data_IF_239167694530
#
_entry.id   IF_239167694530
#
_cell.length_a   1.000
_cell.length_b   1.000
_cell.length_c   1.000
_cell.angle_alpha   90.00
_cell.angle_beta   90.00
_cell.angle_gamma   90.00
#
_symmetry.space_group_name_H-M   'P 1'
#
loop_
_entity.id
_entity.type
_entity.pdbx_description
1 polymer ?
#
# COMPACT_ATOMS: atom_id res chain seq x y z
N UNK A 1 42.39 -12.94 9.12
CA UNK A 1 42.33 -13.66 7.53
C UNK A 1 41.04 -12.51 6.76
N UNK A 2 40.77 -12.31 5.85
CA UNK A 2 40.11 -11.61 4.96
C UNK A 2 38.83 -12.28 5.14
N UNK A 3 38.75 -13.55 5.10
CA UNK A 3 37.23 -14.20 4.79
C UNK A 3 37.25 -14.38 6.39
N UNK A 4 37.57 -14.43 7.47
CA UNK A 4 36.76 -13.98 8.79
C UNK A 4 36.26 -12.57 9.34
N UNK A 5 36.75 -11.68 8.25
CA UNK A 5 36.31 -10.64 8.52
C UNK A 5 34.96 -10.32 7.52
N UNK A 6 34.75 -10.75 6.11
CA UNK A 6 33.70 -10.78 5.57
C UNK A 6 32.38 -11.63 6.52
N UNK A 7 32.95 -12.67 6.76
CA UNK A 7 31.99 -13.42 7.58
C UNK A 7 31.25 -12.29 8.71
N UNK A 8 31.60 -11.69 9.71
CA UNK A 8 31.60 -10.93 10.40
C UNK A 8 30.70 -9.62 9.97
N UNK A 9 31.14 -8.89 9.24
CA UNK A 9 30.48 -7.90 8.03
C UNK A 9 29.12 -8.42 7.73
N UNK A 10 28.86 -9.78 6.70
CA UNK A 10 27.98 -10.21 6.47
C UNK A 10 27.24 -11.16 7.41
N UNK A 11 27.51 -11.16 8.85
CA UNK A 11 26.66 -11.33 9.56
C UNK A 11 25.67 -10.73 10.24
N UNK A 12 26.05 -9.05 10.33
CA UNK A 12 25.12 -8.45 10.83
C UNK A 12 23.62 -7.90 9.69
N UNK A 13 24.23 -7.68 8.56
CA UNK A 13 23.44 -8.26 7.42
C UNK A 13 22.22 -8.99 7.70
N UNK A 14 22.99 -10.32 7.74
CA UNK A 14 22.14 -11.76 7.69
C UNK A 14 21.49 -11.80 8.74
N UNK A 15 21.53 -11.55 9.69
CA UNK A 15 21.20 -10.99 11.46
C UNK A 15 20.01 -10.24 10.28
N UNK A 16 19.85 -9.17 10.67
CA UNK A 16 18.79 -7.99 10.15
C UNK A 16 17.58 -9.29 9.22
N UNK A 17 18.43 -10.09 8.30
CA UNK A 17 17.46 -10.84 7.67
C UNK A 17 16.71 -11.54 8.05
N UNK A 18 17.13 -12.75 9.07
CA UNK A 18 16.91 -13.61 9.21
C UNK A 18 15.74 -13.09 11.08
N UNK A 19 16.30 -12.05 11.74
CA UNK A 19 15.24 -11.20 12.47
C UNK A 19 13.85 -10.88 11.55
N UNK A 20 13.75 -10.15 10.38
CA UNK A 20 12.44 -9.85 10.07
C UNK A 20 11.98 -11.16 9.79
N UNK A 21 12.56 -12.13 9.13
CA UNK A 21 11.81 -13.52 8.97
C UNK A 21 10.99 -14.02 10.04
N UNK A 22 11.66 -14.06 11.07
CA UNK A 22 11.30 -14.47 12.27
C UNK A 22 10.05 -13.66 12.94
N UNK A 23 10.43 -12.42 12.97
CA UNK A 23 9.22 -11.47 13.32
C UNK A 23 8.06 -11.94 12.37
N UNK A 24 8.13 -12.08 11.38
CA UNK A 24 6.92 -12.15 10.31
C UNK A 24 5.90 -13.29 10.55
N UNK A 25 7.15 -14.07 11.01
CA UNK A 25 6.43 -15.61 11.76
C UNK A 25 5.59 -15.76 12.61
N UNK A 26 6.69 -14.91 13.58
CA UNK A 26 5.86 -14.28 15.02
C UNK A 26 3.99 -13.58 14.42
N UNK A 27 4.28 -13.02 13.62
CA UNK A 27 3.26 -12.41 13.26
C UNK A 27 2.21 -12.97 12.85
N UNK A 28 2.10 -13.82 11.67
CA UNK A 28 1.06 -14.90 11.25
C UNK A 28 0.97 -15.95 12.26
N UNK A 29 1.55 -16.02 13.19
CA UNK A 29 1.43 -16.94 14.32
C UNK A 29 0.36 -16.61 15.24
N UNK A 30 0.77 -15.32 15.59
CA UNK A 30 -0.16 -14.53 16.51
C UNK A 30 -1.60 -13.82 16.30
N UNK A 31 -1.38 -13.36 15.09
CA UNK A 31 -2.53 -12.44 14.21
C UNK A 31 -3.39 -13.31 12.99
N UNK A 32 -2.20 -14.00 12.34
CA UNK A 32 -3.02 -14.50 11.34
C UNK A 32 -2.48 -13.78 10.39
N UNK A 33 -3.11 -14.02 9.19
CA UNK A 33 -3.38 -12.97 7.93
C UNK A 33 -4.71 -12.26 7.81
N UNK A 34 -4.56 -11.28 7.64
CA UNK A 34 -6.38 -10.72 7.22
C UNK A 34 -6.02 -9.80 5.66
N UNK A 35 -7.22 -10.06 5.31
CA UNK A 35 -7.07 -9.74 3.56
C UNK A 35 -8.39 -9.19 2.80
N UNK A 36 -8.57 -8.43 2.46
CA UNK A 36 -9.99 -8.74 1.36
C UNK A 36 -9.74 -9.11 0.26
N UNK A 37 -10.13 -10.44 -0.16
CA UNK A 37 -9.68 -10.52 -1.58
C UNK A 37 -10.55 -10.07 -2.78
N UNK A 38 -9.70 -9.51 -3.34
CA UNK A 38 -10.09 -8.97 -4.72
C UNK A 38 -11.15 -8.85 -5.11
N UNK A 39 -11.36 -10.51 -5.31
CA UNK A 39 -12.71 -11.07 -6.35
C UNK A 39 -13.76 -11.01 -5.95
N UNK A 40 -13.43 -10.75 -4.30
CA UNK A 40 -15.06 -10.45 -3.31
C UNK A 40 -15.43 -9.16 -3.12
N UNK A 41 -14.77 -8.02 -3.52
CA UNK A 41 -15.37 -6.86 -3.64
C UNK A 41 -16.84 -6.58 -4.23
N UNK A 42 -17.38 -5.96 -3.50
CA UNK A 42 -19.08 -6.37 -3.56
C UNK A 42 -19.93 -5.23 -4.22
N UNK A 43 -18.72 -4.39 -4.68
CA UNK A 43 -18.95 -2.54 -5.51
C UNK A 43 -17.99 -3.20 -6.40
N UNK A 44 -16.55 -4.36 -6.75
CA UNK A 44 -15.84 -3.87 -7.20
C UNK A 44 -14.68 -2.33 -7.02
N UNK A 45 -14.24 -2.06 -7.70
CA UNK A 45 -13.19 -0.70 -7.80
C UNK A 45 -13.29 -0.02 -8.18
N UNK A 46 -12.71 1.34 -7.97
CA UNK A 46 -12.30 2.74 -8.31
C UNK A 46 -11.11 3.01 -8.90
N UNK A 47 -10.91 3.52 -10.30
CA UNK A 47 -9.52 3.52 -10.71
C UNK A 47 -9.39 5.25 -10.52
N UNK A 48 -7.76 5.56 -10.49
CA UNK A 48 -7.79 6.68 -11.22
C UNK A 48 -7.90 7.33 -12.36
N UNK A 49 -7.81 8.47 -12.70
CA UNK A 49 -7.56 9.06 -14.06
C UNK A 49 -6.98 7.93 -15.21
N UNK A 50 -5.82 7.81 -14.86
CA UNK A 50 -4.50 6.62 -15.39
C UNK A 50 -5.40 5.61 -16.29
N UNK A 51 -5.47 5.02 -14.75
CA UNK A 51 -6.34 3.47 -15.15
C UNK A 51 -7.12 3.49 -16.05
N UNK A 52 -8.43 4.44 -15.99
CA UNK A 52 -9.68 4.48 -16.72
C UNK A 52 -9.47 4.71 -18.31
N UNK A 53 -7.67 5.40 -18.29
CA UNK A 53 -7.48 5.57 -19.73
C UNK A 53 -6.97 4.70 -20.52
N UNK A 54 -6.35 3.89 -19.99
CA UNK A 54 -5.71 2.66 -20.94
C UNK A 54 -7.41 1.95 -20.60
N UNK A 55 -8.30 1.62 -20.00
CA UNK A 55 -9.93 0.74 -20.43
C UNK A 55 -9.68 0.15 -18.93
N UNK A 56 -9.87 0.43 -17.88
CA UNK A 56 -10.26 0.02 -16.46
C UNK A 56 -11.75 0.76 -16.35
N UNK A 57 -12.91 0.19 -15.69
CA UNK A 57 -13.81 1.42 -15.80
C UNK A 57 -14.21 0.77 -13.52
N UNK A 58 -14.67 2.23 -13.05
CA UNK A 58 -15.01 2.03 -11.70
C UNK A 58 -16.29 0.74 -11.85
N UNK A 59 -16.15 -0.30 -10.87
CA UNK A 59 -16.96 -1.28 -10.82
C UNK A 59 -16.15 -2.63 -11.31
N UNK A 60 -15.26 -2.43 -11.83
CA UNK A 60 -14.45 -3.36 -12.60
C UNK A 60 -14.06 -3.92 -11.42
N UNK A 61 -14.17 -5.89 -10.95
CA UNK A 61 -13.21 -6.72 -10.52
C UNK A 61 -11.87 -7.12 -11.08
N UNK A 62 -10.50 -7.22 -10.42
CA UNK A 62 -9.64 -7.52 -10.78
C UNK A 62 -9.93 -9.27 -10.55
N UNK A 63 -9.51 -9.47 -11.58
CA UNK A 63 -9.49 -11.36 -11.97
C UNK A 63 -7.95 -11.84 -12.12
N UNK A 64 -7.40 -11.13 -12.89
CA UNK A 64 -6.00 -12.35 -13.11
C UNK A 64 -5.43 -10.77 -13.79
N UNK A 65 -4.15 -11.24 -13.91
CA UNK A 65 -2.83 -10.48 -14.85
C UNK A 65 -1.89 -11.50 -16.02
N UNK A 66 -2.37 -11.67 -16.64
CA UNK A 66 -1.48 -12.34 -18.01
C UNK A 66 -1.89 -13.77 -17.51
N UNK A 67 -3.41 -14.05 -17.47
CA UNK A 67 -3.25 -15.67 -16.39
C UNK A 67 -3.31 -16.04 -14.61
N UNK A 68 -2.83 -14.92 -14.29
CA UNK A 68 -2.32 -15.51 -12.82
C UNK A 68 -3.13 -15.01 -12.10
N UNK A 69 -4.19 -15.16 -10.84
CA UNK A 69 -5.28 -14.76 -10.87
C UNK A 69 -4.75 -13.51 -9.27
N UNK A 70 -5.34 -12.68 -8.93
CA UNK A 70 -5.40 -11.67 -7.94
C UNK A 70 -6.17 -12.23 -6.49
N UNK A 71 -5.24 -12.68 -5.81
CA UNK A 71 -5.49 -12.68 -4.42
C UNK A 71 -5.88 -11.62 -3.44
N UNK A 72 -5.08 -10.97 -3.06
CA UNK A 72 -5.24 -9.55 -2.72
C UNK A 72 -4.80 -8.27 -3.34
N UNK A 73 -5.31 -7.00 -2.48
CA UNK A 73 -4.85 -6.24 -2.62
C UNK A 73 -4.02 -5.25 -1.90
N UNK A 74 -2.70 -5.72 -2.64
CA UNK A 74 -1.32 -5.20 -2.07
C UNK A 74 -0.26 -4.95 -2.90
N UNK A 75 0.86 -4.27 -2.76
CA UNK A 75 1.78 -3.56 -3.44
C UNK A 75 2.15 -4.81 -4.96
N UNK A 76 2.25 -5.93 -4.96
CA UNK A 76 2.25 -7.07 -5.65
C UNK A 76 1.47 -6.63 -6.97
N UNK A 77 -0.10 -7.03 -6.44
CA UNK A 77 -0.87 -6.22 -7.46
C UNK A 77 -0.58 -5.18 -8.02
N UNK A 78 -0.22 -4.35 -7.83
CA UNK A 78 0.15 -3.05 -8.65
C UNK A 78 1.37 -3.57 -9.17
N UNK A 79 2.16 -4.28 -9.08
CA UNK A 79 3.30 -4.45 -9.99
C UNK A 79 3.33 -5.47 -10.86
N UNK A 80 2.18 -6.75 -10.60
CA UNK A 80 1.85 -7.24 -11.67
C UNK A 80 1.02 -6.44 -12.59
N UNK A 81 -0.07 -5.86 -11.97
CA UNK A 81 -1.01 -5.30 -13.40
C UNK A 81 0.23 -4.31 -14.22
N UNK A 82 0.95 -3.53 -13.51
CA UNK A 82 1.98 -2.88 -14.64
C UNK A 82 3.04 -3.40 -15.31
N UNK A 83 3.47 -4.70 -14.86
CA UNK A 83 4.41 -5.84 -15.77
C UNK A 83 3.67 -6.59 -16.55
N UNK A 84 2.44 -6.72 -16.32
CA UNK A 84 1.24 -7.45 -17.41
C UNK A 84 1.43 -7.18 -18.71
N UNK A 85 0.68 -7.57 -19.96
CA UNK A 85 0.45 -7.51 -21.25
C UNK A 85 -1.21 -6.81 -21.26
N UNK A 86 -1.79 -7.69 -20.38
CA UNK A 86 -3.29 -8.09 -20.26
C UNK A 86 -3.49 -7.91 -18.79
N UNK A 87 -4.46 -7.11 -18.60
CA UNK A 87 -5.69 -7.53 -17.38
C UNK A 87 -7.19 -8.21 -17.52
N UNK A 88 -7.16 -9.32 -17.10
CA UNK A 88 -8.83 -9.89 -17.04
C UNK A 88 -9.43 -9.05 -15.99
N UNK A 89 -10.46 -8.48 -16.22
CA UNK A 89 -11.01 -7.90 -15.13
C UNK A 89 -12.65 -8.67 -15.19
N UNK A 90 -13.69 -8.66 -14.40
CA UNK A 90 -15.40 -9.26 -14.03
C UNK A 90 -15.97 -7.24 -14.07
N UNK A 91 -16.73 -7.89 -15.85
CA UNK A 91 -17.33 -5.89 -15.90
C UNK A 91 -18.51 -6.42 -16.01
N UNK A 92 -19.91 -6.06 -15.05
CA UNK A 92 -21.05 -6.12 -15.17
C UNK A 92 -21.41 -7.67 -15.49
N UNK A 93 -20.99 -8.71 -14.88
CA UNK A 93 -21.00 -9.56 -15.06
C UNK A 93 -20.04 -10.88 -15.83
N UNK A 94 -19.74 -10.08 -16.97
CA UNK A 94 -18.77 -10.72 -17.75
C UNK A 94 -17.20 -10.62 -18.01
N UNK A 95 -16.20 -11.19 -17.93
CA UNK A 95 -15.14 -10.69 -18.26
C UNK A 95 -14.63 -10.05 -19.44
N UNK A 96 -13.73 -9.21 -19.31
CA UNK A 96 -13.51 -8.21 -19.84
C UNK A 96 -12.14 -7.95 -19.82
N UNK A 97 -11.11 -7.69 -21.18
CA UNK A 97 -9.47 -7.16 -21.14
C UNK A 97 -9.10 -6.01 -21.26
N UNK A 98 -7.80 -6.06 -20.49
CA UNK A 98 -7.97 -4.71 -20.50
C UNK A 98 -5.70 -4.75 -20.89
N UNK A 99 -5.74 -4.09 -21.86
CA UNK A 99 -4.50 -3.80 -22.80
C UNK A 99 -3.37 -3.04 -21.55
N UNK A 100 -2.65 -3.23 -21.03
CA UNK A 100 -1.59 -2.42 -20.27
C UNK A 100 -0.58 -2.21 -21.15
N UNK A 101 0.07 -0.64 -20.96
CA UNK A 101 0.80 -0.41 -21.78
C UNK A 101 2.02 -0.15 -21.26
N UNK A 102 3.44 -0.13 -21.96
CA UNK A 102 4.59 -0.76 -20.96
C UNK A 102 5.40 0.56 -20.48
N UNK A 103 4.31 1.79 -20.91
CA UNK A 103 4.71 3.06 -19.82
C UNK A 103 4.05 3.46 -18.73
N UNK A 104 3.37 1.97 -18.49
CA UNK A 104 2.01 2.18 -17.04
C UNK A 104 2.65 2.89 -16.07
N UNK A 105 3.38 2.29 -15.42
CA UNK A 105 3.94 2.44 -14.67
C UNK A 105 4.50 4.25 -14.37
N UNK A 106 5.13 5.09 -15.30
CA UNK A 106 5.42 5.97 -15.24
C UNK A 106 4.62 7.01 -14.88
N UNK A 107 3.15 6.80 -15.81
CA UNK A 107 1.83 7.36 -15.94
C UNK A 107 1.26 7.43 -14.61
N UNK A 108 1.32 6.33 -13.70
CA UNK A 108 0.97 6.10 -12.48
C UNK A 108 1.59 7.07 -11.24
N UNK A 109 3.30 6.92 -11.65
CA UNK A 109 4.10 7.70 -10.96
C UNK A 109 3.64 9.42 -11.31
N UNK A 110 3.20 9.57 -11.97
CA UNK A 110 2.78 11.01 -12.43
C UNK A 110 1.72 11.39 -11.87
N UNK A 111 0.84 10.39 -11.36
CA UNK A 111 -0.83 10.67 -11.04
C UNK A 111 -0.29 10.23 -9.18
N UNK A 112 -0.79 11.53 -8.44
CA UNK A 112 -0.45 11.42 -7.17
C UNK A 112 -1.72 10.56 -6.11
N UNK A 113 -2.76 9.91 -7.08
CA UNK A 113 -3.56 9.05 -6.46
C UNK A 113 -3.24 7.49 -6.98
N UNK A 114 -4.55 6.84 -6.23
CA UNK A 114 -3.35 5.06 -5.88
C UNK A 114 -4.58 4.94 -6.72
N UNK A 115 -3.45 3.89 -8.00
CA UNK A 115 -3.99 3.27 -8.94
C UNK A 115 -5.39 2.69 -8.90
N UNK A 116 -5.49 2.04 -7.59
CA UNK A 116 -7.11 1.42 -7.44
C UNK A 116 -7.62 1.43 -6.55
N UNK A 117 -8.73 1.70 -5.51
CA UNK A 117 -9.14 1.12 -4.37
C UNK A 117 -10.64 0.25 -4.43
N UNK A 118 -10.94 -0.38 -3.47
CA UNK A 118 -12.07 -0.92 -3.27
C UNK A 118 -13.60 0.32 -3.14
N UNK A 119 -14.38 -0.10 -4.01
CA UNK A 119 -15.84 0.55 -3.30
C UNK A 119 -16.53 -0.06 -2.03
N UNK A 120 -16.22 1.01 -1.28
CA UNK A 120 -17.04 0.85 -0.01
C UNK A 120 -19.02 1.29 0.17
N UNK A 121 -19.48 -0.29 0.16
CA UNK A 121 -20.68 0.03 0.34
C UNK A 121 -20.78 0.97 1.63
N UNK A 122 -21.91 2.02 1.49
CA UNK A 122 -22.25 2.83 2.21
C UNK A 122 -23.53 2.71 3.25
N UNK A 123 -22.77 1.82 4.02
CA UNK A 123 -23.87 0.96 4.66
C UNK A 123 -23.64 1.59 6.59
N UNK A 124 -25.11 2.50 7.07
CA UNK A 124 -25.49 3.12 8.47
C UNK A 124 -25.10 1.64 9.42
N UNK A 125 -23.82 1.82 10.19
CA UNK A 125 -24.01 1.16 11.13
C UNK A 125 -25.23 1.65 12.20
N UNK A 126 -24.82 3.00 12.66
CA UNK A 126 -25.61 3.89 13.68
C UNK A 126 -26.31 5.44 13.05
N UNK A 127 -27.15 5.99 13.55
CA UNK A 127 -27.41 7.09 13.39
C UNK A 127 -26.87 8.03 14.96
N UNK A 128 -26.52 9.31 14.77
CA UNK A 128 -26.15 9.90 16.09
C UNK A 128 -27.37 10.87 15.81
N UNK A 129 -28.19 11.20 17.48
CA UNK A 129 -29.11 11.69 17.88
C UNK A 129 -28.82 13.23 17.26
N UNK A 130 -29.99 14.11 17.07
CA UNK A 130 -30.64 15.33 16.72
C UNK A 130 -29.62 15.68 15.92
N UNK A 131 -29.26 14.87 14.50
CA UNK A 131 -28.84 15.11 13.61
C UNK A 131 -29.31 15.18 11.97
N UNK A 132 -29.42 15.71 11.05
CA UNK A 132 -30.11 15.60 9.60
C UNK A 132 -30.49 14.07 8.97
N UNK A 133 -29.55 13.12 9.51
CA UNK A 133 -29.77 11.51 9.29
C UNK A 133 -30.77 11.23 10.18
N UNK A 134 -31.35 11.46 11.55
CA UNK A 134 -31.68 11.34 12.60
C UNK A 134 -33.28 11.80 12.49
N UNK A 135 -33.42 12.84 11.98
CA UNK A 135 -34.38 13.91 11.72
C UNK A 135 -35.15 13.02 10.53
N UNK A 136 -34.62 12.62 9.61
CA UNK A 136 -34.77 12.59 8.13
C UNK A 136 -35.60 10.61 8.52
N UNK A 137 -34.97 10.12 9.66
CA UNK A 137 -35.54 8.99 9.63
C UNK A 137 -34.91 7.24 9.48
N UNK A 138 -33.45 8.13 9.08
CA UNK A 138 -32.28 7.15 8.70
C UNK A 138 -32.26 6.05 9.98
N UNK A 139 -32.22 4.59 9.56
CA UNK A 139 -31.93 3.40 10.56
C UNK A 139 -30.20 3.04 10.15
N UNK A 140 -29.90 2.32 11.19
CA UNK A 140 -29.13 1.22 11.48
C UNK A 140 -29.35 -0.01 9.98
N UNK A 141 -28.41 0.07 9.41
CA UNK A 141 -28.70 -1.04 8.38
C UNK A 141 -29.12 -0.55 6.69
N UNK A 142 -29.56 0.69 6.72
CA UNK A 142 -29.92 1.05 5.61
C UNK A 142 -28.68 1.01 4.78
N UNK A 143 -29.00 1.13 3.58
CA UNK A 143 -27.84 1.29 2.22
C UNK A 143 -27.93 2.68 1.33
N UNK A 144 -27.30 3.24 1.22
CA UNK A 144 -26.87 4.70 0.96
C UNK A 144 -26.56 4.41 -0.38
N UNK A 145 -27.36 4.22 -1.52
CA UNK A 145 -27.05 3.98 -3.14
C UNK A 145 -26.57 5.30 -3.99
N UNK A 146 -27.17 6.21 -3.83
CA UNK A 146 -27.56 7.28 -4.57
C UNK A 146 -27.32 8.47 -3.85
N UNK A 147 -26.62 9.65 -4.74
CA UNK A 147 -26.64 11.19 -3.68
C UNK A 147 -27.24 11.60 -5.03
N UNK A 148 -28.74 12.23 -5.25
CA UNK A 148 -28.95 13.14 -6.20
C UNK A 148 -29.20 12.91 -7.55
N UNK A 149 -29.13 11.46 -7.22
CA UNK A 149 -29.66 10.49 -8.24
C UNK A 149 -28.52 9.80 -8.99
N UNK A 150 -27.53 10.60 -8.96
CA UNK A 150 -26.05 9.67 -9.32
C UNK A 150 -25.60 8.36 -8.06
N UNK A 151 -25.89 7.28 -8.63
CA UNK A 151 -25.16 6.11 -8.08
C UNK A 151 -23.77 6.46 -7.17
N UNK A 152 -23.36 6.07 -5.93
CA UNK A 152 -21.56 6.49 -4.84
C UNK A 152 -21.72 5.23 -4.19
N UNK A 153 -20.45 5.40 -4.12
CA UNK A 153 -20.10 5.00 -2.92
C UNK A 153 -19.87 5.44 -1.64
N UNK A 154 -19.45 4.97 -0.73
CA UNK A 154 -19.38 5.63 0.86
C UNK A 154 -17.68 6.92 0.43
N UNK A 155 -16.80 6.12 -0.23
CA UNK A 155 -15.62 7.54 -0.73
C UNK A 155 -16.20 8.24 -1.59
N UNK A 156 -16.97 8.24 -2.27
CA UNK A 156 -17.71 8.76 -3.29
C UNK A 156 -18.65 10.01 -2.80
N UNK A 157 -19.51 9.38 -2.00
CA UNK A 157 -20.16 10.26 -1.16
C UNK A 157 -19.56 11.63 -0.53
N UNK A 158 -17.98 10.99 0.22
CA UNK A 158 -17.27 11.89 1.44
C UNK A 158 -16.71 12.98 0.05
N UNK A 159 -16.41 12.35 -0.83
CA UNK A 159 -15.40 13.39 -1.60
C UNK A 159 -16.64 14.50 -2.65
N UNK A 160 -17.99 14.14 -2.58
CA UNK A 160 -18.91 14.77 -3.03
C UNK A 160 -19.35 15.95 -2.22
N UNK A 161 -19.32 15.76 -0.44
CA UNK A 161 -19.97 16.56 0.48
C UNK A 161 -18.62 17.03 0.59
N UNK A 162 -17.38 16.97 0.22
CA UNK A 162 -16.16 17.69 0.87
C UNK A 162 -16.15 18.98 -0.37
N UNK A 163 -16.42 19.09 -1.69
CA UNK A 163 -16.68 19.72 -2.78
C UNK A 163 -17.29 20.80 -2.58
N UNK A 164 -18.35 20.25 -1.95
CA UNK A 164 -19.83 21.89 -1.50
C UNK A 164 -19.10 21.81 -0.24
N UNK A 165 -18.63 21.73 0.57
CA UNK A 165 -17.76 22.07 1.83
C UNK A 165 -17.49 23.73 1.26
N UNK A 166 -16.99 23.96 0.43
CA UNK A 166 -16.16 25.02 -0.83
C UNK A 166 -17.44 26.06 -0.85
N UNK A 167 -18.65 25.34 -1.05
CA UNK A 167 -19.89 26.74 -1.63
C UNK A 167 -20.41 27.27 -0.09
N UNK A 168 -20.34 26.98 1.21
CA UNK A 168 -20.52 27.74 1.89
C UNK A 168 -22.11 27.61 2.75
N UNK A 169 -22.91 26.78 3.51
CA UNK A 169 -23.89 26.60 3.90
C UNK A 169 -23.95 25.12 3.60
N UNK A 170 -25.89 25.08 4.58
CA UNK A 170 -26.52 23.68 4.50
C UNK A 170 -26.78 23.20 3.40
N UNK A 171 -26.54 22.11 2.64
CA UNK A 171 -27.26 21.92 1.45
C UNK A 171 -28.30 20.86 1.69
N UNK A 172 -30.13 20.79 0.04
CA UNK A 172 -30.11 20.14 0.26
C UNK A 172 -29.86 18.92 -0.35
N UNK A 173 -29.83 17.56 -0.23
CA UNK A 173 -29.42 16.36 -0.89
C UNK A 173 -30.34 15.44 -0.52
N UNK A 174 -30.64 14.98 -2.09
CA UNK A 174 -31.46 13.53 -2.20
C UNK A 174 -30.77 12.41 -2.02
N UNK A 175 -30.73 11.51 -0.91
CA UNK A 175 -30.22 10.00 -0.94
C UNK A 175 -31.11 9.10 -1.05
N UNK A 176 -30.77 7.92 -2.18
CA UNK A 176 -31.65 6.99 -2.29
C UNK A 176 -31.20 5.93 -1.31
N UNK A 177 -31.45 5.16 -0.83
CA UNK A 177 -30.99 4.03 0.11
C UNK A 177 -32.24 2.83 0.08
N UNK A 178 -31.31 1.75 0.91
CA UNK A 178 -32.38 0.21 0.81
C UNK A 178 -32.35 -0.18 1.74
N UNK A 179 -33.54 -0.28 2.28
CA UNK A 179 -33.70 -1.03 3.56
C UNK A 179 -34.69 -2.30 3.37
N UNK A 180 -34.33 -3.92 4.05
CA UNK A 180 -34.73 -4.27 3.67
C UNK A 180 -35.36 -4.98 2.61
N UNK A 181 -34.47 -4.74 1.51
CA UNK A 181 -34.44 -5.01 -0.07
C UNK A 181 -35.69 -3.87 -0.55
N UNK A 182 -35.86 -3.04 -0.02
CA UNK A 182 -36.62 -1.91 -0.53
C UNK A 182 -36.54 -0.72 -0.97
N UNK A 183 -36.40 0.03 -2.19
CA UNK A 183 -35.29 1.13 -2.34
C UNK A 183 -36.21 2.00 -2.16
N UNK A 184 -36.21 3.34 -1.54
CA UNK A 184 -36.53 4.43 -1.17
C UNK A 184 -36.11 5.78 -1.15
N UNK A 185 -36.54 6.52 -1.47
CA UNK A 185 -35.74 8.17 -1.45
C UNK A 185 -35.95 9.30 -0.61
N UNK A 186 -35.17 10.27 0.01
CA UNK A 186 -35.49 11.00 1.13
C UNK A 186 -34.53 12.41 0.72
N UNK A 187 -35.16 13.40 1.10
CA UNK A 187 -34.25 14.53 1.14
C UNK A 187 -34.29 15.02 2.72
N UNK A 188 -32.82 16.04 2.57
CA UNK A 188 -31.76 15.74 4.15
C UNK A 188 -31.30 17.23 3.49
N UNK A 189 -31.18 17.65 4.71
CA UNK A 189 -30.68 19.12 4.92
C UNK A 189 -29.11 18.72 5.46
N UNK A 190 -27.78 18.81 4.85
CA UNK A 190 -26.65 18.22 6.20
C UNK A 190 -26.28 19.79 7.09
N UNK A 191 -26.01 19.25 7.52
CA UNK A 191 -25.01 20.25 8.80
C UNK A 191 -24.36 21.23 8.28
N UNK A 192 -23.71 22.44 8.94
CA UNK A 192 -22.67 23.25 8.33
C UNK A 192 -21.31 22.39 8.58
N UNK A 193 -21.16 21.42 8.87
CA UNK A 193 -20.25 20.71 8.60
C UNK A 193 -20.14 19.77 7.69
N UNK A 194 -21.03 19.50 6.69
CA UNK A 194 -21.98 18.93 5.70
C UNK A 194 -21.48 17.51 6.01
N UNK A 195 -21.83 17.22 7.30
CA UNK A 195 -22.47 16.26 7.93
C UNK A 195 -23.74 15.55 7.66
N UNK A 196 -24.49 14.13 7.55
CA UNK A 196 -25.55 13.83 8.24
C UNK A 196 -26.04 13.14 8.98
N UNK A 197 -24.59 12.77 10.03
CA UNK A 197 -25.01 12.51 11.30
C UNK A 197 -24.84 10.66 11.29
N UNK A 198 -24.25 9.72 10.90
CA UNK A 198 -24.46 8.48 10.69
C UNK A 198 -23.11 7.99 10.71
N UNK A 199 -22.83 7.03 11.91
CA UNK A 199 -21.47 6.32 12.00
C UNK A 199 -21.83 5.20 10.57
N UNK A 200 -20.17 4.82 9.87
CA UNK A 200 -20.87 3.28 9.10
C UNK A 200 -19.80 2.89 9.46
N UNK A 201 -20.98 1.30 8.74
CA UNK A 201 -20.34 -0.42 9.44
C UNK A 201 -19.10 -0.20 8.66
N UNK A 202 -18.01 -0.38 9.77
CA UNK A 202 -16.54 -0.67 8.62
C UNK A 202 -16.61 -2.41 8.61
N UNK A 203 -17.57 -3.09 8.83
CA UNK A 203 -17.30 -4.56 8.26
C UNK A 203 -18.30 -5.41 7.23
N UNK A 204 -18.68 -3.92 6.29
CA UNK A 204 -19.37 -4.80 5.09
C UNK A 204 -18.19 -5.11 4.00
N UNK A 205 -16.97 -4.84 4.33
CA UNK A 205 -16.37 -5.87 3.28
C UNK A 205 -15.54 -7.57 3.77
N UNK A 206 -15.93 -8.36 2.73
CA UNK A 206 -15.22 -9.55 3.32
C UNK A 206 -13.94 -10.03 3.82
N UNK A 207 -13.73 -10.02 4.90
CA UNK A 207 -12.16 -9.93 4.96
C UNK A 207 -12.00 -11.25 5.52
N UNK A 208 -11.09 -11.82 5.14
CA UNK A 208 -10.56 -13.25 4.84
C UNK A 208 -9.54 -13.10 5.84
N UNK A 209 -9.34 -14.01 7.21
CA UNK A 209 -8.48 -14.19 8.23
C UNK A 209 -7.80 -15.45 8.13
N UNK A 210 -6.58 -15.49 7.57
CA UNK A 210 -6.20 -16.54 7.05
C UNK A 210 -5.34 -17.22 8.83
N UNK A 211 -5.87 -18.62 9.85
CA UNK A 211 -4.47 -18.57 10.69
C UNK A 211 -3.90 -19.69 10.74
N UNK A 212 -2.58 -19.38 11.16
CA UNK A 212 -1.52 -20.08 10.94
C UNK A 212 -0.80 -21.23 11.73
N UNK A 213 -0.63 -22.25 11.96
CA UNK A 213 0.12 -23.22 13.14
C UNK A 213 0.97 -22.65 13.45
N UNK A 214 1.74 -23.01 14.60
CA UNK A 214 3.25 -22.79 15.02
C UNK A 214 4.06 -23.39 13.65
N UNK A 215 4.11 -24.59 13.50
CA UNK A 215 4.62 -24.85 11.87
C UNK A 215 4.74 -24.45 10.42
N UNK A 216 3.76 -24.07 10.20
CA UNK A 216 2.82 -23.32 9.12
C UNK A 216 3.27 -21.68 9.26
N UNK A 217 3.10 -21.27 10.18
CA UNK A 217 3.86 -19.99 10.49
C UNK A 217 5.29 -19.31 9.59
N UNK A 218 6.35 -20.43 9.69
CA UNK A 218 7.95 -20.23 9.77
C UNK A 218 7.94 -19.93 8.15
N UNK A 219 7.44 -21.30 7.47
CA UNK A 219 7.22 -21.37 5.88
C UNK A 219 6.35 -19.68 5.34
N UNK A 220 5.36 -19.89 5.97
CA UNK A 220 4.30 -18.43 5.42
C UNK A 220 5.27 -17.45 5.71
N UNK A 221 5.86 -16.70 7.20
CA UNK A 221 6.47 -15.60 6.99
C UNK A 221 7.85 -15.54 6.26
N UNK A 222 8.43 -16.69 6.16
CA UNK A 222 9.48 -16.49 5.21
C UNK A 222 9.05 -16.49 4.02
N UNK A 223 7.78 -16.93 3.61
CA UNK A 223 7.41 -16.02 2.06
C UNK A 223 7.14 -14.70 2.01
N UNK A 224 6.31 -14.69 3.06
CA UNK A 224 5.92 -12.96 3.65
C UNK A 224 7.20 -12.07 3.50
N UNK A 225 8.44 -12.47 4.17
CA UNK A 225 9.47 -11.33 3.72
C UNK A 225 10.20 -11.42 2.79
N UNK A 226 10.34 -12.43 1.73
CA UNK A 226 11.36 -13.09 0.57
C UNK A 226 10.18 -11.97 -0.04
N UNK A 227 8.65 -11.90 -0.63
CA UNK A 227 8.10 -10.96 -1.29
C UNK A 227 8.06 -9.50 -0.83
N UNK A 228 7.99 -9.44 0.20
CA UNK A 228 8.15 -8.32 0.81
C UNK A 228 9.72 -7.66 0.13
N UNK A 229 10.27 -8.14 0.35
CA UNK A 229 12.23 -7.94 -0.09
C UNK A 229 11.94 -7.54 -1.72
N UNK A 230 11.41 -8.66 -2.30
CA UNK A 230 11.17 -8.56 -3.87
C UNK A 230 10.46 -7.42 -4.29
N UNK A 231 9.42 -6.96 -4.01
CA UNK A 231 8.65 -6.27 -3.62
C UNK A 231 9.37 -4.79 -3.62
N UNK A 232 9.61 -4.32 -2.42
CA UNK A 232 11.06 -3.60 -2.34
C UNK A 232 11.92 -3.33 -3.10
N UNK A 233 12.43 -4.32 -3.89
CA UNK A 233 13.76 -4.07 -4.77
C UNK A 233 13.01 -3.94 -6.20
N UNK A 234 12.28 -4.77 -6.45
CA UNK A 234 10.88 -4.38 -7.72
C UNK A 234 11.13 -2.85 -8.06
N UNK A 235 10.29 -1.97 -6.77
CA UNK A 235 10.45 -0.58 -6.94
C UNK A 235 11.46 -0.02 -6.99
N UNK A 236 12.73 -0.03 -6.75
CA UNK A 236 14.21 0.33 -6.74
C UNK A 236 14.36 0.74 -7.88
N UNK A 237 13.91 0.32 -9.08
CA UNK A 237 14.17 0.63 -10.55
C UNK A 237 13.58 1.90 -10.70
N UNK A 238 12.23 2.61 -10.26
CA UNK A 238 11.49 3.81 -10.27
C UNK A 238 12.05 4.65 -9.38
N UNK A 239 13.28 4.68 -8.71
CA UNK A 239 13.66 5.54 -7.76
C UNK A 239 14.68 6.26 -8.98
N UNK A 240 15.29 5.78 -9.86
CA UNK A 240 15.88 6.42 -10.60
C UNK A 240 15.43 7.38 -11.82
N UNK A 241 13.54 7.24 -11.95
CA UNK A 241 13.22 8.18 -12.64
C UNK A 241 12.51 9.26 -12.01
N UNK A 242 12.27 10.70 -13.19
CA UNK A 242 12.26 11.37 -12.53
C UNK A 242 11.02 12.36 -11.37
N UNK A 243 10.05 11.33 -11.71
CA UNK A 243 8.84 11.19 -10.72
C UNK A 243 9.16 10.48 -9.69
N UNK A 244 10.12 9.41 -9.62
CA UNK A 244 10.06 8.18 -8.18
C UNK A 244 11.30 9.10 -7.85
N UNK A 245 12.01 9.59 -7.76
CA UNK A 245 12.95 10.83 -7.28
C UNK A 245 12.25 11.86 -6.04
N UNK A 246 11.09 12.11 -6.99
CA UNK A 246 10.08 13.63 -6.34
C UNK A 246 10.03 12.49 -4.42
N UNK A 247 9.66 11.28 -4.43
CA UNK A 247 8.78 10.55 -3.76
C UNK A 247 9.50 9.58 -2.82
N UNK A 248 11.28 10.21 -2.83
CA UNK A 248 12.03 10.25 -1.91
C UNK A 248 11.46 10.54 -0.50
N UNK A 249 11.05 9.70 0.56
CA UNK A 249 10.92 10.56 1.64
C UNK A 249 11.52 10.72 2.55
N UNK A 250 12.24 11.09 3.38
CA UNK A 250 12.84 11.18 4.81
C UNK A 250 12.45 10.82 5.98
N UNK A 251 13.11 10.95 7.13
CA UNK A 251 13.04 10.56 8.60
C UNK A 251 11.50 11.04 9.09
N UNK A 252 11.13 11.99 8.91
CA UNK A 252 9.83 12.19 8.66
C UNK A 252 8.78 11.01 7.78
N UNK A 253 8.54 11.04 6.80
CA UNK A 253 7.86 10.25 6.11
C UNK A 253 8.04 8.36 6.61
N UNK A 254 9.57 8.27 7.40
CA UNK A 254 9.04 6.92 7.68
C UNK A 254 8.61 7.15 9.12
N UNK A 255 8.43 8.31 10.01
CA UNK A 255 7.42 8.24 11.07
C UNK A 255 5.72 8.30 11.08
N UNK A 256 5.87 8.99 9.60
CA UNK A 256 4.00 9.06 9.55
C UNK A 256 3.93 7.50 9.41
N UNK A 257 4.57 5.99 8.27
CA UNK A 257 3.98 4.91 8.30
C UNK A 257 3.61 4.28 10.17
N UNK A 258 4.08 4.77 11.26
CA UNK A 258 3.41 4.45 12.18
C UNK A 258 2.36 4.92 12.65
N UNK A 259 1.50 4.33 13.13
CA UNK A 259 -0.08 4.86 13.58
C UNK A 259 0.34 5.40 14.78
N UNK A 260 -0.88 6.77 14.56
CA UNK A 260 -0.81 7.40 15.83
C UNK A 260 -1.66 7.05 17.22
N UNK A 261 -2.00 5.86 17.18
CA UNK A 261 -2.22 5.14 18.40
C UNK A 261 -1.49 4.05 18.71
N UNK A 262 -0.97 3.55 20.14
CA UNK A 262 0.05 2.07 19.90
C UNK A 262 -1.16 1.04 19.57
N UNK A 263 -0.42 0.35 18.44
CA UNK A 263 -0.76 -1.13 17.85
C UNK A 263 0.49 -2.10 17.80
N UNK A 264 0.52 -3.20 18.64
CA UNK A 264 1.55 -4.44 19.02
C UNK A 264 1.69 -4.77 17.24
N UNK A 265 0.53 -5.28 16.39
CA UNK A 265 0.75 -5.47 15.29
C UNK A 265 1.99 -5.01 14.06
N UNK A 266 1.05 -4.02 14.22
CA UNK A 266 1.57 -2.94 13.04
C UNK A 266 3.36 -2.43 13.62
N UNK A 267 3.67 -2.18 15.07
CA UNK A 267 4.57 -2.20 15.62
C UNK A 267 5.98 -3.36 15.27
N UNK A 268 5.46 -3.97 15.22
CA UNK A 268 6.21 -5.36 14.43
C UNK A 268 6.06 -5.98 13.20
N UNK A 269 4.76 -5.62 12.59
CA UNK A 269 4.96 -5.28 11.04
C UNK A 269 6.10 -4.20 10.71
N UNK A 270 6.09 -3.40 11.26
CA UNK A 270 6.93 -2.61 10.52
C UNK A 270 8.55 -2.29 10.86
N UNK A 271 8.82 -2.99 12.28
CA UNK A 271 10.24 -3.49 12.62
C UNK A 271 10.78 -4.64 12.10
N UNK A 272 10.01 -5.24 11.43
CA UNK A 272 10.26 -6.37 10.31
C UNK A 272 10.55 -5.86 9.18
N UNK A 273 9.97 -4.95 8.74
CA UNK A 273 10.11 -4.27 7.36
C UNK A 273 11.26 -3.65 7.47
N UNK A 274 11.34 -2.77 7.88
CA UNK A 274 12.68 -1.90 8.19
C UNK A 274 13.92 -2.83 8.65
N UNK A 275 14.24 -3.88 9.35
CA UNK A 275 14.80 -4.63 8.86
C UNK A 275 15.30 -6.04 7.70
N UNK A 276 14.14 -5.98 7.17
CA UNK A 276 14.61 -6.26 5.46
C UNK A 276 15.24 -5.14 4.87
N UNK A 277 14.93 -3.26 5.14
CA UNK A 277 15.21 -2.61 4.28
C UNK A 277 16.80 -2.28 4.80
N UNK A 278 17.29 -2.71 6.02
CA UNK A 278 18.58 -2.29 6.65
C UNK A 278 19.52 -3.70 5.57
N UNK A 279 19.01 -4.45 5.99
CA UNK A 279 19.41 -5.99 5.52
C UNK A 279 20.01 -5.95 3.99
N UNK A 280 18.74 -5.06 3.19
CA UNK A 280 18.90 -5.28 1.71
C UNK A 280 19.79 -4.17 1.41
N UNK A 281 20.11 -2.51 2.40
CA UNK A 281 20.57 -1.65 1.96
C UNK A 281 21.93 -1.69 2.40
N UNK A 282 22.50 -2.77 3.83
CA UNK A 282 23.88 -3.11 3.79
C UNK A 282 24.62 -3.60 3.25
N UNK A 283 23.56 -4.24 2.01
CA UNK A 283 24.56 -5.10 1.26
C UNK A 283 24.59 -4.57 0.10
N UNK A 284 24.32 -3.19 -0.29
CA UNK A 284 24.27 -2.64 -1.47
C UNK A 284 26.04 -2.01 -1.26
N UNK A 285 27.04 -2.55 -2.89
CA UNK A 285 27.80 -1.98 -2.69
C UNK A 285 28.52 -0.76 -2.90
N UNK A 286 27.88 -0.12 -1.88
CA UNK A 286 28.28 1.35 -1.66
C UNK A 286 29.14 1.82 -0.43
N UNK A 287 30.43 2.31 -0.93
CA UNK A 287 31.35 2.32 0.07
C UNK A 287 30.91 3.96 1.27
N UNK A 288 31.17 2.86 2.61
CA UNK A 288 29.91 3.87 3.90
C UNK A 288 29.28 2.81 3.98
N UNK A 289 28.64 2.09 3.77
CA UNK A 289 27.93 0.75 4.07
C UNK A 289 28.71 -0.34 4.00
N UNK A 290 28.43 -1.80 4.85
CA UNK A 290 29.04 -2.87 5.48
C UNK A 290 29.11 -3.50 4.15
N UNK A 291 28.18 -3.12 3.01
CA UNK A 291 28.39 -3.65 1.44
C UNK A 291 29.66 -3.44 0.84
N UNK A 292 29.71 -2.03 1.37
CA UNK A 292 31.03 -1.52 0.31
C UNK A 292 32.56 -1.77 1.24
N UNK A 293 32.48 -2.71 2.41
CA UNK A 293 33.57 -3.24 2.81
C UNK A 293 33.45 -4.43 2.81
N UNK A 294 32.07 -5.24 2.39
CA UNK A 294 32.49 -6.69 1.76
C UNK A 294 32.67 -6.57 0.50
N UNK A 295 32.61 -5.74 -0.34
CA UNK A 295 33.06 -5.77 -2.09
C UNK A 295 34.72 -5.19 -1.59
N UNK A 296 35.36 -4.81 -1.29
CA UNK A 296 36.80 -4.29 -0.67
C UNK A 296 37.55 -5.91 0.14
N UNK A 297 36.66 -6.80 0.70
CA UNK A 297 37.26 -7.44 1.54
C UNK A 297 37.58 -8.83 -0.21
N UNK A 298 36.26 -8.90 -0.63
CA UNK A 298 35.99 -10.19 -1.72
C UNK A 298 37.10 -9.43 -2.62
N UNK A 299 38.01 -8.34 -3.21
CA UNK A 299 38.39 -7.97 -4.00
C UNK A 299 39.69 -8.57 -3.31
N UNK A 300 40.24 -8.29 -1.56
CA UNK A 300 41.64 -8.75 -1.16
C UNK A 300 41.41 -9.89 -1.25
N UNK A 301 40.71 -10.96 -1.20
CA UNK A 301 40.58 -12.48 -1.47
C UNK A 301 40.75 -13.01 -2.97
N UNK A 302 40.20 -12.03 -3.82
CA UNK A 302 40.47 -12.40 -5.09
C UNK A 302 41.53 -12.30 -5.68
N UNK A 303 42.04 -10.71 -5.82
CA UNK A 303 43.30 -10.27 -5.63
C UNK A 303 44.38 -10.70 -4.80
N UNK A 304 44.39 -11.47 -4.35
CA UNK A 304 45.12 -11.54 -2.85
C UNK A 304 45.95 -10.65 -2.58
N UNK A 305 45.40 -9.41 -2.42
CA UNK A 305 46.12 -8.21 -2.46
C UNK A 305 44.98 -7.05 -1.30
N UNK A 306 45.84 -6.42 -0.26
CA UNK A 306 44.82 -5.38 -0.23
C UNK A 306 44.79 -4.13 -0.93
N UNK A 307 43.65 -3.19 -1.43
CA UNK A 307 43.07 -2.02 -1.87
C UNK A 307 44.08 -1.26 -1.01
N UNK A 308 44.66 0.12 -1.41
CA UNK A 308 45.33 0.86 -0.61
C UNK A 308 44.68 1.51 0.28
N UNK A 309 45.02 1.75 1.72
CA UNK A 309 44.31 2.80 2.69
C UNK A 309 44.02 4.20 1.78
N UNK A 310 44.69 4.70 0.87
CA UNK A 310 44.10 5.73 0.70
C UNK A 310 43.30 6.02 -0.60
N UNK A 311 42.60 4.54 -1.17
CA UNK A 311 41.93 4.43 -1.88
C UNK A 311 40.82 4.41 -1.30
N UNK A 312 40.61 3.74 -0.18
CA UNK A 312 39.33 3.07 0.68
C UNK A 312 39.06 4.42 1.51
N UNK A 313 39.71 4.97 1.67
CA UNK A 313 39.37 6.09 2.25
C UNK A 313 38.38 7.48 1.43
N UNK A 314 38.71 7.97 0.57
CA UNK A 314 38.42 8.52 -0.36
C UNK A 314 37.31 7.88 -1.09
N UNK A 315 37.48 6.40 -1.13
CA UNK A 315 35.96 5.58 -1.37
C UNK A 315 34.85 5.81 -0.12
N UNK A 316 35.11 5.60 0.74
CA UNK A 316 34.02 5.53 2.19
C UNK A 316 34.02 7.32 2.07
N UNK A 317 34.75 8.21 1.57
CA UNK A 317 34.17 10.15 1.54
C UNK A 317 33.54 9.68 0.83
N UNK A 318 33.77 9.46 -0.63
CA UNK A 318 33.04 9.76 -1.73
C UNK A 318 31.46 9.66 -1.08
N UNK A 319 31.23 7.83 -0.95
CA UNK A 319 30.05 7.55 -0.32
C UNK A 319 29.49 7.91 1.16
N UNK A 320 30.14 8.45 1.63
CA UNK A 320 29.61 9.50 2.72
C UNK A 320 28.83 10.42 2.58
N UNK A 321 29.65 11.31 1.16
CA UNK A 321 29.05 12.34 0.41
C UNK A 321 27.46 11.72 -0.38
N UNK A 322 27.86 11.36 -0.81
CA UNK A 322 26.81 10.49 -1.55
C UNK A 322 25.66 10.64 -0.68
N UNK A 323 25.37 9.70 0.75
CA UNK A 323 24.84 9.11 1.84
C UNK A 323 23.77 10.54 2.10
N UNK A 324 24.65 11.69 2.32
CA UNK A 324 24.26 12.90 2.96
C UNK A 324 23.73 13.30 2.55
N UNK A 325 24.31 13.90 0.70
CA UNK A 325 23.50 14.26 -0.42
C UNK A 325 22.32 13.74 -0.23
N UNK A 326 22.09 12.25 -0.61
CA UNK A 326 20.24 11.99 -0.56
C UNK A 326 19.33 12.01 0.76
N UNK A 327 19.93 12.14 1.97
CA UNK A 327 19.43 12.06 3.23
C UNK A 327 18.86 13.84 2.94
N UNK A 328 19.83 14.82 3.06
CA UNK A 328 19.37 16.27 3.20
C UNK A 328 18.41 16.07 1.92
N UNK A 329 18.36 15.95 1.01
CA UNK A 329 17.57 15.72 -0.50
C UNK A 329 16.31 15.13 -0.10
N UNK A 330 16.22 13.96 0.59
CA UNK A 330 14.97 13.33 1.18
C UNK A 330 14.30 14.14 2.46
N UNK A 331 14.91 14.91 2.86
CA UNK A 331 14.02 15.30 4.08
C UNK A 331 13.72 17.11 3.63
N UNK A 332 14.35 17.56 2.17
CA UNK A 332 13.86 19.06 2.41
C UNK A 332 12.89 19.14 0.62
N UNK A 333 12.36 17.43 0.51
CA UNK A 333 11.69 17.09 -0.43
C UNK A 333 10.14 16.97 0.05
#
# INVERSE_FOLDING_TARGET
PAWQRLFIMIGGVLFNFLLALFIYSMILFTWGDEYIPVQQAPLGMSFNETAKSVGFRDGDVLISADGVPFERMNTDLLTAVVDARQVTVMRNGAEASVYIPEDMMQRLMADSIRFASFRLPYVIESVVTNTPAFHAGLQAGDQITHLDGKAIDYNEFLAEMYKRRESNGPHEIQLTYIRRNQTDTLTIMSDSTYRIGVMVNPDVMPVVRKEYGFFEAFPAGIALGVNTLKGYVGQMKYLFSKEGAKQLGGFGAIGSIFPSTWDWHQFWYMTAFLSIILAFMNILPIPALDGGHVLFLLYEIIARRKPSDKFMERAQMIGMLLLFTLLIWANLN
#
